data_IF_910856637422
#
_entry.id   IF_910856637422
#
_cell.length_a   1.000
_cell.length_b   1.000
_cell.length_c   1.000
_cell.angle_alpha   90.00
_cell.angle_beta   90.00
_cell.angle_gamma   90.00
#
_symmetry.space_group_name_H-M   'P 1'
#
loop_
_entity.id
_entity.type
_entity.pdbx_description
1 polymer ?
#
# COMPACT_ATOMS: atom_id res chain seq x y z
N UNK A 1 21.88 -27.88 -0.19
CA UNK A 1 20.51 -27.10 -0.96
C UNK A 1 20.89 -25.49 -0.65
N UNK A 2 21.15 -25.11 -1.53
CA UNK A 2 21.07 -23.49 -1.50
C UNK A 2 19.51 -23.04 -1.89
N UNK A 3 18.62 -23.16 -0.87
CA UNK A 3 17.04 -21.95 -1.73
C UNK A 3 17.85 -20.93 -1.31
N UNK A 4 17.19 -20.44 -3.02
CA UNK A 4 17.31 -19.08 -3.51
C UNK A 4 16.04 -18.74 -3.06
N UNK A 5 15.89 -17.46 -1.83
CA UNK A 5 15.35 -17.04 -1.50
C UNK A 5 15.01 -15.81 -2.80
N UNK A 6 13.18 -15.94 -3.39
CA UNK A 6 13.03 -15.25 -4.21
C UNK A 6 13.02 -13.55 -3.70
N UNK A 7 13.59 -12.45 -4.19
CA UNK A 7 13.55 -11.15 -3.96
C UNK A 7 12.00 -10.78 -3.16
N UNK A 8 11.94 -10.25 -1.66
CA UNK A 8 10.47 -10.07 -1.33
C UNK A 8 10.08 -9.49 -2.83
N UNK A 9 9.34 -9.73 -2.41
CA UNK A 9 8.02 -9.63 -3.57
C UNK A 9 7.74 -8.15 -2.95
N UNK A 10 6.99 -7.30 -4.16
CA UNK A 10 7.25 -5.34 -3.54
C UNK A 10 5.71 -5.64 -2.87
N UNK A 11 5.89 -5.05 -1.47
CA UNK A 11 4.36 -4.67 -1.26
C UNK A 11 3.39 -4.01 -1.95
N UNK A 12 2.18 -3.66 -2.19
CA UNK A 12 1.08 -3.39 -2.87
C UNK A 12 0.29 -3.29 -2.36
N UNK A 13 -0.57 -1.87 -2.89
CA UNK A 13 -2.52 -2.09 -1.96
C UNK A 13 -2.79 -3.49 -2.19
N UNK A 14 -3.22 -4.12 -3.43
CA UNK A 14 -3.59 -5.10 -3.39
C UNK A 14 -3.12 -6.48 -2.67
N UNK A 15 -2.38 -6.85 -2.44
CA UNK A 15 -1.41 -7.47 -1.23
C UNK A 15 -2.04 -7.24 0.02
N UNK A 16 -2.18 -6.05 0.78
CA UNK A 16 -3.00 -5.38 1.80
C UNK A 16 -3.63 -5.72 2.11
N UNK A 17 -4.84 -5.49 0.91
CA UNK A 17 -5.77 -5.54 0.81
C UNK A 17 -6.35 -6.92 0.85
N UNK A 18 -5.41 -8.17 0.37
CA UNK A 18 -5.54 -9.51 0.43
C UNK A 18 -5.80 -10.19 1.54
N UNK A 19 -4.63 -9.63 2.15
CA UNK A 19 -4.09 -9.71 3.59
C UNK A 19 -5.34 -9.45 4.90
N UNK A 20 -5.80 -7.93 4.41
CA UNK A 20 -6.69 -7.45 5.40
C UNK A 20 -8.36 -8.70 4.88
N UNK A 21 -8.67 -8.78 4.17
CA UNK A 21 -9.67 -9.91 3.77
C UNK A 21 -9.50 -11.21 4.20
N UNK A 22 -7.92 -11.45 4.34
CA UNK A 22 -7.73 -12.92 4.90
C UNK A 22 -7.95 -13.01 6.34
N UNK A 23 -7.47 -11.73 7.32
CA UNK A 23 -7.36 -11.31 8.54
C UNK A 23 -9.08 -11.48 9.34
N UNK A 24 -9.92 -10.70 8.32
CA UNK A 24 -11.39 -10.77 8.39
C UNK A 24 -12.26 -11.98 8.83
N UNK A 25 -11.76 -12.41 7.63
CA UNK A 25 -12.23 -14.32 7.33
C UNK A 25 -11.66 -14.55 8.62
N UNK A 26 -10.71 -14.74 9.24
CA UNK A 26 -9.96 -15.22 10.48
C UNK A 26 -10.74 -14.76 12.01
N UNK A 27 -10.98 -13.35 11.76
CA UNK A 27 -11.74 -12.99 12.94
C UNK A 27 -13.30 -13.79 13.03
N UNK A 28 -13.74 -13.65 11.92
CA UNK A 28 -15.00 -14.02 12.01
C UNK A 28 -15.06 -15.59 12.11
N UNK A 29 -14.21 -17.00 11.36
CA UNK A 29 -14.53 -18.10 11.96
C UNK A 29 -14.15 -18.27 13.33
N UNK A 30 -13.51 -17.59 14.47
CA UNK A 30 -12.93 -17.16 15.34
C UNK A 30 -13.78 -17.10 16.81
N UNK A 31 -15.10 -16.27 16.17
CA UNK A 31 -15.86 -15.56 17.01
C UNK A 31 -15.31 -14.92 18.39
N UNK A 32 -15.31 -15.09 19.20
CA UNK A 32 -15.37 -14.05 20.61
C UNK A 32 -13.71 -14.41 20.60
N UNK A 33 -12.90 -15.74 20.03
CA UNK A 33 -11.60 -15.54 20.09
C UNK A 33 -10.38 -15.02 18.91
N UNK A 34 -11.83 -14.07 17.93
CA UNK A 34 -11.32 -13.38 16.87
C UNK A 34 -10.65 -12.25 17.63
N UNK A 35 -11.12 -11.99 18.65
CA UNK A 35 -10.82 -10.45 18.89
C UNK A 35 -9.54 -9.71 19.07
N UNK A 36 -8.47 -11.40 19.25
CA UNK A 36 -6.87 -11.31 19.15
C UNK A 36 -6.53 -10.76 17.92
N UNK A 37 -6.91 -10.86 17.13
CA UNK A 37 -6.49 -10.18 15.19
C UNK A 37 -6.78 -9.52 15.00
N UNK A 38 -7.44 -8.13 16.08
CA UNK A 38 -7.51 -7.01 15.57
C UNK A 38 -6.77 -5.79 15.53
N UNK A 39 -5.61 -6.55 16.75
CA UNK A 39 -4.37 -5.52 16.52
C UNK A 39 -3.63 -5.52 15.30
N UNK A 40 -3.86 -6.82 14.47
CA UNK A 40 -3.36 -7.07 13.01
C UNK A 40 -4.07 -6.41 12.17
N UNK A 41 -5.09 -6.58 12.12
CA UNK A 41 -6.46 -5.95 11.28
C UNK A 41 -6.45 -4.54 11.32
N UNK A 42 -6.13 -3.78 12.30
CA UNK A 42 -6.02 -2.44 12.52
C UNK A 42 -4.63 -2.30 11.97
N UNK A 43 -3.39 -2.80 12.20
CA UNK A 43 -2.52 -2.28 11.18
C UNK A 43 -2.17 -2.51 10.48
N UNK A 44 -3.09 -3.30 9.54
CA UNK A 44 -3.17 -3.48 7.90
C UNK A 44 -3.98 -2.28 7.58
N UNK A 45 -4.77 -2.27 7.70
CA UNK A 45 -5.69 -1.01 7.88
C UNK A 45 -4.92 0.75 6.95
N UNK A 46 -4.27 0.65 9.05
CA UNK A 46 -3.10 2.05 8.57
C UNK A 46 -2.11 1.85 7.28
N UNK A 47 -1.45 0.72 7.01
CA UNK A 47 -0.51 0.42 6.36
C UNK A 47 -1.14 0.17 5.22
N UNK A 48 -2.35 0.47 4.62
CA UNK A 48 -2.97 0.48 3.27
C UNK A 48 -2.96 2.01 3.13
N UNK A 49 -3.83 2.37 3.91
CA UNK A 49 -3.87 3.98 3.61
C UNK A 49 -2.85 4.77 3.64
N UNK A 50 -1.78 4.25 4.29
CA UNK A 50 -0.18 5.18 4.40
C UNK A 50 0.16 4.50 2.69
N UNK A 51 0.19 3.07 2.59
CA UNK A 51 0.73 3.05 0.68
C UNK A 51 -0.24 3.94 0.21
N UNK A 52 -1.36 3.58 -0.21
CA UNK A 52 -2.33 4.60 -1.31
C UNK A 52 -2.21 6.37 -1.06
N UNK A 53 -2.10 6.70 0.31
CA UNK A 53 -1.67 8.06 0.33
C UNK A 53 -0.13 8.52 -0.14
N UNK A 54 1.15 7.67 0.07
CA UNK A 54 2.47 7.48 -0.47
C UNK A 54 2.19 7.71 -2.22
N UNK A 55 1.02 6.54 -2.40
CA UNK A 55 1.16 6.61 -4.23
C UNK A 55 0.49 7.85 -4.70
N UNK A 56 -0.49 8.39 -4.52
CA UNK A 56 -1.02 9.44 -4.27
C UNK A 56 0.01 10.85 -4.27
N UNK A 57 0.34 11.09 -3.19
CA UNK A 57 1.50 11.79 -3.15
C UNK A 57 2.80 12.09 -3.83
N UNK A 58 3.32 10.43 -4.22
CA UNK A 58 4.02 10.53 -5.81
C UNK A 58 3.52 10.81 -7.09
N UNK A 59 1.71 11.07 -7.19
CA UNK A 59 1.61 11.25 -8.31
C UNK A 59 1.16 12.65 -8.71
N UNK A 60 0.90 13.48 -7.46
CA UNK A 60 1.33 14.80 -7.23
C UNK A 60 2.75 15.54 -7.18
N UNK A 61 3.56 14.99 -7.07
CA UNK A 61 4.49 15.63 -7.24
C UNK A 61 5.13 15.54 -9.09
N UNK A 62 4.98 13.98 -9.59
CA UNK A 62 4.77 13.78 -11.13
C UNK A 62 4.48 14.78 -11.82
N UNK A 63 2.72 15.16 -11.28
CA UNK A 63 2.46 16.18 -11.92
C UNK A 63 3.06 17.31 -11.88
N UNK A 64 3.64 17.91 -10.95
CA UNK A 64 3.88 19.35 -10.60
C UNK A 64 5.34 18.75 -11.32
N UNK A 65 5.98 17.95 -11.38
CA UNK A 65 7.54 18.22 -12.11
C UNK A 65 7.29 18.33 -13.31
N UNK A 66 6.17 17.81 -13.91
CA UNK A 66 5.52 18.08 -15.87
C UNK A 66 5.09 19.39 -15.59
N UNK A 67 4.24 19.75 -14.99
CA UNK A 67 3.59 20.98 -15.15
C UNK A 67 4.82 22.43 -15.25
N UNK A 68 6.20 22.00 -13.94
CA UNK A 68 6.68 22.82 -14.24
C UNK A 68 7.77 22.78 -15.54
N UNK A 69 7.94 21.80 -16.04
CA UNK A 69 8.54 21.68 -17.73
C UNK A 69 8.40 22.18 -18.54
N UNK A 70 6.75 22.16 -18.59
CA UNK A 70 5.95 22.69 -19.78
C UNK A 70 5.85 24.35 -19.86
N UNK A 71 6.11 24.56 -18.50
CA UNK A 71 6.01 26.18 -18.38
C UNK A 71 7.53 26.83 -19.00
N UNK A 72 8.88 26.17 -18.75
CA UNK A 72 9.74 26.44 -18.99
C UNK A 72 9.86 26.37 -20.46
N UNK A 73 9.41 25.38 -21.11
CA UNK A 73 9.69 25.42 -22.42
C UNK A 73 8.91 26.21 -23.25
N UNK A 74 7.64 26.47 -22.63
CA UNK A 74 6.86 27.70 -23.47
C UNK A 74 7.37 29.21 -23.26
N UNK A 75 8.41 29.27 -22.13
CA UNK A 75 9.13 30.69 -21.74
C UNK A 75 10.53 30.65 -22.78
N UNK A 76 11.02 29.37 -23.09
CA UNK A 76 11.72 29.44 -24.38
C UNK A 76 11.62 29.65 -25.75
N UNK A 77 10.33 29.80 -26.28
CA UNK A 77 9.87 29.59 -27.23
C UNK A 77 9.44 31.27 -27.49
#
# INVERSE_FOLDING_TARGET
>A
MKRYAPSPRPITAERIERALDRVAEIIMARGEKGEAWLPLYDHLERALRDHQAKEERLEEVRQRVIRSRDRMAARSS
#
